data_IF_385098932270
#
_entry.id   IF_385098932270
#
_cell.length_a   1.000
_cell.length_b   1.000
_cell.length_c   1.000
_cell.angle_alpha   90.00
_cell.angle_beta   90.00
_cell.angle_gamma   90.00
#
_symmetry.space_group_name_H-M   'P 1'
#
loop_
_entity.id
_entity.type
_entity.pdbx_description
1 polymer ?
#
# COMPACT_ATOMS: atom_id res chain seq x y z
N UNK A 1 73.52 10.26 8.35
CA UNK A 1 73.10 10.75 6.84
C UNK A 1 72.09 9.70 6.32
N UNK A 2 70.83 9.36 6.41
CA UNK A 2 70.00 8.51 5.82
C UNK A 2 69.20 9.31 5.12
N UNK A 3 69.46 8.61 3.35
CA UNK A 3 68.72 9.34 2.11
C UNK A 3 67.52 9.50 2.07
N UNK A 4 66.60 10.26 1.93
CA UNK A 4 65.04 10.59 2.04
C UNK A 4 65.04 10.13 0.44
N UNK A 5 64.53 9.80 -0.01
CA UNK A 5 63.79 9.10 -0.46
C UNK A 5 62.78 10.39 -1.93
N UNK A 6 63.09 10.26 -2.97
CA UNK A 6 62.80 11.67 -3.93
C UNK A 6 61.34 11.46 -4.36
N UNK A 7 60.51 12.31 -3.47
CA UNK A 7 58.58 12.25 -4.11
C UNK A 7 58.72 12.66 -5.86
N UNK A 8 58.15 11.42 -6.45
CA UNK A 8 57.93 11.62 -8.11
C UNK A 8 57.45 12.35 -8.09
N UNK A 9 57.28 13.79 -8.19
CA UNK A 9 56.22 14.88 -8.60
C UNK A 9 56.40 14.82 -10.16
N UNK A 10 55.43 14.18 -10.66
CA UNK A 10 55.48 13.99 -12.29
C UNK A 10 53.42 13.72 -12.34
N UNK A 11 53.30 13.77 -13.74
CA UNK A 11 51.74 13.79 -14.29
C UNK A 11 51.53 12.04 -13.29
N UNK A 12 52.25 11.36 -13.00
CA UNK A 12 52.36 10.18 -12.30
C UNK A 12 51.85 10.13 -10.70
N UNK A 13 52.38 10.80 -10.63
CA UNK A 13 51.97 11.25 -8.47
C UNK A 13 50.16 11.95 -8.42
N UNK A 14 49.93 12.42 -9.22
CA UNK A 14 48.55 12.60 -9.60
C UNK A 14 47.28 11.62 -10.09
N UNK A 15 48.04 10.90 -10.96
CA UNK A 15 46.91 9.80 -10.93
C UNK A 15 47.49 8.84 -9.87
N UNK A 16 48.50 8.30 -9.32
CA UNK A 16 48.64 7.50 -7.96
C UNK A 16 47.98 8.33 -7.13
N UNK A 17 47.75 9.70 -6.55
CA UNK A 17 46.87 9.86 -5.63
C UNK A 17 45.36 9.75 -6.09
N UNK A 18 45.02 10.11 -7.11
CA UNK A 18 43.68 9.71 -7.09
C UNK A 18 42.98 7.47 -7.39
N UNK A 19 44.14 7.02 -7.48
CA UNK A 19 44.18 5.53 -7.39
C UNK A 19 44.15 5.35 -6.08
N UNK A 20 44.60 5.67 -4.74
CA UNK A 20 45.06 5.85 -3.89
C UNK A 20 43.77 6.47 -2.62
N UNK A 21 42.61 7.22 -3.27
CA UNK A 21 42.15 7.78 -2.72
C UNK A 21 40.98 7.15 -3.28
N UNK A 22 40.68 7.12 -4.35
CA UNK A 22 39.81 5.72 -4.65
C UNK A 22 39.65 3.85 -4.23
N UNK A 23 40.72 3.65 -3.92
CA UNK A 23 40.79 2.25 -2.91
C UNK A 23 40.73 3.24 -1.90
N UNK A 24 40.83 4.39 -0.93
CA UNK A 24 40.52 4.50 0.44
C UNK A 24 38.69 4.52 0.60
N UNK A 25 38.29 5.26 -0.33
CA UNK A 25 36.95 5.55 -0.27
C UNK A 25 36.20 3.82 -0.87
N UNK A 26 36.42 2.93 -1.50
CA UNK A 26 36.12 1.88 -1.64
C UNK A 26 36.22 0.92 -0.45
N UNK A 27 37.55 0.92 0.63
CA UNK A 27 37.50 0.32 1.41
C UNK A 27 36.67 0.51 2.78
N UNK A 28 36.47 2.59 2.72
CA UNK A 28 35.77 2.53 3.62
C UNK A 28 34.66 2.50 3.81
N UNK A 29 33.86 2.36 2.27
CA UNK A 29 32.13 2.19 1.75
C UNK A 29 31.75 0.64 2.41
N UNK A 30 33.11 -0.28 2.44
CA UNK A 30 32.78 -1.56 2.79
C UNK A 30 32.66 -1.82 4.24
N UNK A 31 33.47 -0.91 4.24
CA UNK A 31 34.06 -1.21 6.22
C UNK A 31 32.75 -0.51 6.84
N UNK A 32 31.76 0.90 6.65
CA UNK A 32 31.09 1.05 6.87
C UNK A 32 29.49 0.05 6.54
N UNK A 33 29.50 -0.36 5.66
CA UNK A 33 28.66 -1.47 5.65
C UNK A 33 28.38 -2.53 6.36
N UNK A 34 29.49 -3.00 6.84
CA UNK A 34 29.98 -4.27 8.15
C UNK A 34 30.40 -3.92 8.94
N UNK A 35 30.63 -2.90 9.63
CA UNK A 35 31.04 -2.77 11.24
C UNK A 35 29.96 -1.21 11.39
N UNK A 36 29.20 -0.53 10.66
CA UNK A 36 29.06 0.77 11.12
C UNK A 36 29.93 2.07 10.88
N UNK A 37 29.66 3.11 10.97
CA UNK A 37 30.57 3.95 11.23
C UNK A 37 31.88 4.46 11.89
N UNK A 38 31.80 3.43 13.14
CA UNK A 38 32.70 3.47 14.11
C UNK A 38 34.29 3.09 13.90
N UNK A 39 34.38 2.39 12.66
CA UNK A 39 35.70 1.90 12.23
C UNK A 39 36.68 2.88 11.80
N UNK A 40 37.90 2.91 12.61
CA UNK A 40 39.22 4.38 12.63
C UNK A 40 39.46 4.26 11.19
N UNK A 41 40.18 5.60 10.82
CA UNK A 41 40.75 5.93 9.89
C UNK A 41 42.01 4.87 9.70
N UNK A 42 42.90 4.60 10.70
CA UNK A 42 43.71 3.37 10.62
C UNK A 42 43.63 1.86 10.09
N UNK A 43 42.12 1.68 10.12
CA UNK A 43 41.64 0.43 9.85
C UNK A 43 41.15 0.43 8.44
N UNK A 44 41.15 1.35 8.10
CA UNK A 44 40.31 1.81 7.03
C UNK A 44 41.88 1.76 6.06
N UNK A 45 42.85 2.52 6.48
CA UNK A 45 44.10 2.64 5.90
C UNK A 45 44.34 1.05 5.33
N UNK A 46 44.72 0.36 6.21
CA UNK A 46 45.07 -0.77 6.00
C UNK A 46 44.46 -2.51 5.15
N UNK A 47 42.57 -1.99 5.40
CA UNK A 47 41.96 -2.19 4.78
C UNK A 47 42.00 -1.99 2.97
N UNK A 48 42.18 -0.71 2.79
CA UNK A 48 43.19 -0.20 1.40
C UNK A 48 44.18 -0.28 1.21
N UNK A 49 45.10 -1.35 2.13
CA UNK A 49 46.76 -1.22 1.46
C UNK A 49 47.36 -0.04 1.31
N UNK A 50 47.00 1.32 1.83
CA UNK A 50 47.88 2.18 1.98
C UNK A 50 48.26 2.68 2.97
N UNK A 51 49.13 3.82 3.25
CA UNK A 51 49.56 3.76 4.63
C UNK A 51 49.05 4.83 5.48
N UNK A 52 49.01 5.04 6.52
CA UNK A 52 47.90 6.13 7.56
C UNK A 52 48.25 7.23 6.81
N UNK A 53 49.13 7.79 6.71
CA UNK A 53 49.85 8.89 6.30
C UNK A 53 49.00 9.62 4.84
N UNK A 54 49.07 8.90 4.36
CA UNK A 54 48.24 8.79 2.71
C UNK A 54 47.33 8.95 2.67
N UNK A 55 46.39 8.34 3.14
CA UNK A 55 44.99 8.56 4.13
C UNK A 55 44.51 10.05 4.83
N UNK A 56 45.03 10.43 5.93
CA UNK A 56 45.59 11.45 6.29
C UNK A 56 45.97 13.21 5.51
N UNK A 57 46.32 13.03 4.35
CA UNK A 57 46.98 13.79 3.28
C UNK A 57 45.62 13.71 2.55
N UNK A 58 44.47 12.98 2.34
CA UNK A 58 43.50 12.91 1.41
C UNK A 58 42.02 13.26 2.64
N UNK A 59 42.46 12.85 3.85
CA UNK A 59 41.11 13.28 4.66
C UNK A 59 41.66 13.69 6.10
N UNK A 60 41.49 14.69 6.11
CA UNK A 60 42.14 15.32 7.68
C UNK A 60 41.36 14.39 8.55
N UNK A 61 40.07 14.32 8.78
CA UNK A 61 39.29 14.16 9.95
C UNK A 61 38.67 12.66 9.01
N UNK A 62 37.95 12.14 10.03
CA UNK A 62 36.81 11.13 9.59
C UNK A 62 35.44 11.38 8.79
N UNK A 63 34.94 12.46 9.34
CA UNK A 63 34.09 13.63 8.61
C UNK A 63 34.39 13.67 7.13
N UNK A 64 35.79 14.72 7.06
CA UNK A 64 35.91 14.48 5.83
C UNK A 64 35.73 13.15 4.68
N UNK A 65 36.20 12.19 5.45
CA UNK A 65 35.69 11.15 4.61
C UNK A 65 34.47 10.66 4.48
N UNK A 66 33.82 10.61 5.52
CA UNK A 66 32.23 10.35 5.65
C UNK A 66 31.62 11.19 4.40
N UNK A 67 31.16 12.31 4.51
CA UNK A 67 31.64 13.40 3.55
C UNK A 67 31.96 13.27 2.06
N UNK A 68 32.93 12.64 1.56
CA UNK A 68 33.31 11.79 0.28
C UNK A 68 32.86 10.56 0.35
N UNK A 69 32.86 9.59 1.37
CA UNK A 69 31.70 8.33 0.80
C UNK A 69 30.57 8.96 0.70
N UNK A 70 29.36 9.54 1.37
CA UNK A 70 28.50 10.16 1.08
C UNK A 70 28.81 10.62 -0.46
N UNK A 71 29.43 11.84 -1.11
CA UNK A 71 29.01 12.14 -2.11
C UNK A 71 29.52 11.04 -3.35
N UNK A 72 30.32 9.98 -3.13
CA UNK A 72 30.06 9.18 -4.07
C UNK A 72 28.97 8.38 -4.04
N UNK A 73 28.24 7.96 -3.09
CA UNK A 73 27.00 7.29 -3.24
C UNK A 73 26.05 8.03 -3.78
N UNK A 74 25.53 9.50 -3.27
CA UNK A 74 24.98 9.99 -4.08
C UNK A 74 25.67 10.09 -5.71
N UNK A 75 26.66 10.67 -5.56
CA UNK A 75 27.08 10.61 -7.24
C UNK A 75 26.92 8.94 -7.99
N UNK A 76 26.58 7.85 -7.22
CA UNK A 76 26.65 6.79 -8.18
C UNK A 76 24.48 6.70 -8.39
N UNK A 77 24.10 7.44 -7.50
CA UNK A 77 22.40 7.26 -7.67
C UNK A 77 21.97 8.30 -8.61
N UNK A 78 22.81 9.40 -8.65
CA UNK A 78 22.57 10.18 -9.57
C UNK A 78 22.82 9.46 -11.27
N UNK A 79 23.70 8.76 -11.50
CA UNK A 79 24.68 7.78 -12.60
C UNK A 79 23.46 6.71 -13.03
N UNK A 80 22.73 6.01 -11.76
CA UNK A 80 21.82 5.22 -11.37
C UNK A 80 20.32 5.84 -12.59
N UNK A 81 19.69 7.06 -11.63
CA UNK A 81 18.83 7.46 -12.73
C UNK A 81 18.90 8.22 -13.46
N UNK A 82 20.16 8.74 -14.00
CA UNK A 82 20.03 8.78 -15.15
C UNK A 82 20.38 7.54 -15.99
N UNK A 83 21.23 6.62 -15.69
CA UNK A 83 20.64 5.29 -16.43
C UNK A 83 19.03 4.42 -17.21
N UNK A 84 18.91 4.92 -16.01
CA UNK A 84 16.93 4.05 -15.98
C UNK A 84 16.07 5.06 -16.79
N UNK A 85 16.64 6.68 -16.63
CA UNK A 85 15.77 7.91 -17.66
C UNK A 85 15.81 7.38 -19.24
N UNK A 86 17.31 6.58 -19.00
CA UNK A 86 17.48 6.88 -21.04
C UNK A 86 17.24 5.28 -20.95
N UNK A 87 16.83 4.63 -20.56
CA UNK A 87 16.56 2.98 -20.70
C UNK A 87 14.93 3.27 -21.49
N UNK A 88 14.88 2.02 -22.82
CA UNK A 88 13.56 2.15 -23.02
C UNK A 88 12.08 1.63 -21.92
N UNK A 89 11.09 2.46 -22.21
CA UNK A 89 10.18 2.29 -21.17
C UNK A 89 10.33 2.87 -19.92
N UNK A 90 10.35 3.78 -19.62
CA UNK A 90 10.11 4.75 -18.45
C UNK A 90 9.92 4.79 -17.46
N UNK A 91 8.53 4.00 -17.48
CA UNK A 91 7.64 3.60 -16.69
C UNK A 91 8.47 1.99 -15.85
N UNK A 92 8.59 1.36 -16.99
CA UNK A 92 9.03 -0.07 -15.76
C UNK A 92 10.20 0.47 -15.37
N UNK A 93 11.43 1.07 -15.95
CA UNK A 93 12.25 1.64 -15.36
C UNK A 93 12.41 2.23 -14.44
N UNK A 94 11.40 3.37 -13.43
CA UNK A 94 11.13 4.12 -12.66
C UNK A 94 10.74 3.23 -11.79
N UNK A 95 9.97 1.76 -11.47
CA UNK A 95 10.00 0.86 -10.24
C UNK A 95 11.09 -0.29 -10.30
N UNK A 96 12.11 -0.21 -11.41
CA UNK A 96 13.22 -1.07 -11.16
C UNK A 96 14.09 -0.31 -10.63
N UNK A 97 14.47 1.17 -10.30
CA UNK A 97 14.95 2.46 -10.40
C UNK A 97 14.86 2.27 -8.34
N UNK A 98 13.43 2.04 -8.19
CA UNK A 98 13.01 2.50 -6.96
C UNK A 98 13.07 0.91 -6.40
N UNK A 99 12.85 0.14 -6.86
CA UNK A 99 13.33 -1.36 -5.95
C UNK A 99 15.05 -1.46 -5.95
N UNK A 100 15.82 -1.14 -6.62
CA UNK A 100 17.15 -0.99 -6.38
C UNK A 100 17.84 -0.32 -5.19
N UNK A 101 16.91 0.69 -5.20
CA UNK A 101 17.04 2.02 -4.58
C UNK A 101 17.03 1.67 -3.24
N UNK A 102 15.81 0.73 -3.21
CA UNK A 102 15.32 0.37 -1.75
C UNK A 102 15.98 -0.58 -1.34
N UNK A 103 16.60 -1.58 -1.59
CA UNK A 103 16.97 -3.09 -1.78
C UNK A 103 18.75 -2.39 -1.55
N UNK A 104 19.34 -2.00 -2.43
CA UNK A 104 21.06 -1.97 -2.17
C UNK A 104 21.04 -0.91 -0.48
N UNK A 105 20.44 0.06 -0.29
CA UNK A 105 20.43 1.16 0.74
C UNK A 105 20.55 0.18 2.44
N UNK A 106 20.24 -0.94 2.47
CA UNK A 106 20.09 -1.74 3.58
C UNK A 106 21.20 -1.84 4.29
N UNK A 107 22.55 -2.14 3.49
CA UNK A 107 23.66 -2.44 3.93
C UNK A 107 24.11 -0.76 4.52
N UNK A 108 23.92 0.02 4.49
CA UNK A 108 24.36 1.48 4.47
C UNK A 108 23.37 2.47 5.62
N UNK A 109 22.49 1.80 6.55
CA UNK A 109 21.95 2.02 7.80
C UNK A 109 22.78 2.93 8.10
N UNK A 110 23.69 2.13 8.64
CA UNK A 110 25.00 3.14 9.71
C UNK A 110 24.88 5.03 9.14
N UNK A 111 25.22 4.52 7.49
CA UNK A 111 25.22 6.19 6.77
C UNK A 111 23.71 7.47 6.50
N UNK A 112 22.99 6.68 6.87
CA UNK A 112 21.46 7.15 6.54
C UNK A 112 21.50 7.88 8.26
N UNK A 113 21.86 6.95 9.22
CA UNK A 113 21.68 7.28 10.91
C UNK A 113 22.61 8.84 11.07
N UNK A 114 23.85 9.42 10.25
CA UNK A 114 23.98 9.91 10.61
C UNK A 114 23.93 11.66 9.86
N UNK A 115 22.77 11.43 9.27
CA UNK A 115 21.77 12.64 9.00
C UNK A 115 20.57 13.39 9.82
N UNK A 116 20.42 11.94 10.68
CA UNK A 116 19.73 12.73 11.49
C UNK A 116 20.03 13.54 12.86
N UNK A 117 21.43 13.26 13.36
CA UNK A 117 21.51 13.78 14.43
C UNK A 117 22.91 15.09 14.85
N UNK A 118 23.26 15.45 13.69
CA UNK A 118 24.44 16.68 13.58
C UNK A 118 24.70 17.28 12.63
N UNK A 119 23.73 18.15 12.44
CA UNK A 119 23.25 19.34 11.36
C UNK A 119 24.18 18.85 10.10
N UNK A 120 24.00 17.62 9.38
CA UNK A 120 24.42 17.31 8.53
C UNK A 120 23.48 17.26 7.25
N UNK A 121 23.84 17.57 6.01
CA UNK A 121 24.13 17.16 4.87
C UNK A 121 24.91 18.83 5.44
N UNK A 122 26.68 18.56 5.02
CA UNK A 122 27.32 20.30 4.94
C UNK A 122 27.09 21.14 3.26
N UNK A 123 26.97 21.74 3.51
CA UNK A 123 27.42 22.73 1.85
C UNK A 123 28.30 21.71 1.01
N UNK A 124 28.94 20.95 0.77
CA UNK A 124 29.62 20.01 0.51
C UNK A 124 28.83 18.98 -0.64
N UNK A 125 27.79 18.50 0.37
CA UNK A 125 26.66 17.54 -0.11
C UNK A 125 25.58 18.53 -0.87
N UNK A 126 25.15 19.45 -0.99
CA UNK A 126 24.03 20.18 -1.16
C UNK A 126 23.81 19.88 -2.56
N UNK A 127 25.08 20.61 -3.41
CA UNK A 127 25.39 20.76 -4.72
C UNK A 127 25.11 18.95 -5.25
N UNK A 128 25.32 17.60 -4.78
CA UNK A 128 25.42 16.34 -5.57
C UNK A 128 23.84 16.19 -4.75
N UNK A 129 23.24 16.68 -4.05
CA UNK A 129 21.72 16.23 -3.34
C UNK A 129 21.10 16.82 -4.72
N UNK A 130 21.22 18.37 -5.30
CA UNK A 130 20.73 18.85 -6.03
C UNK A 130 20.68 18.14 -7.29
N UNK A 131 22.10 17.59 -7.45
CA UNK A 131 22.22 16.91 -8.87
C UNK A 131 21.46 15.45 -8.94
N UNK A 132 21.40 15.06 -7.72
CA UNK A 132 20.33 13.79 -7.30
C UNK A 132 18.91 13.76 -7.63
N UNK A 133 18.24 15.08 -7.31
CA UNK A 133 17.04 15.62 -7.15
C UNK A 133 16.31 15.91 -8.32
N UNK A 134 17.49 16.48 -9.47
CA UNK A 134 17.08 17.17 -10.83
C UNK A 134 17.18 15.57 -11.74
N UNK A 135 17.92 14.76 -11.44
CA UNK A 135 18.29 13.36 -12.24
C UNK A 135 16.77 12.76 -11.58
N UNK A 136 16.47 12.47 -10.34
CA UNK A 136 14.88 11.59 -10.50
C UNK A 136 14.29 12.28 -10.87
N UNK A 137 13.96 13.60 -10.73
CA UNK A 137 12.88 14.49 -11.05
C UNK A 137 12.44 14.40 -13.22
N UNK A 138 13.45 14.07 -13.21
CA UNK A 138 13.26 14.09 -14.95
C UNK A 138 12.99 12.57 -15.16
N UNK A 139 13.53 11.48 -14.45
CA UNK A 139 13.29 9.73 -14.37
C UNK A 139 11.42 10.55 -13.88
N UNK A 140 11.22 10.29 -13.07
CA UNK A 140 9.79 10.65 -12.32
C UNK A 140 8.96 11.26 -13.84
N UNK A 141 9.25 12.43 -14.20
CA UNK A 141 8.55 13.08 -15.17
C UNK A 141 8.32 12.30 -15.99
N UNK A 142 9.11 11.25 -16.51
CA UNK A 142 9.38 10.78 -17.82
C UNK A 142 8.25 9.43 -17.64
N UNK A 143 8.01 8.95 -16.30
CA UNK A 143 7.30 7.69 -16.02
C UNK A 143 6.03 8.32 -15.94
N UNK A 144 5.51 9.70 -15.36
CA UNK A 144 4.52 9.98 -15.34
C UNK A 144 3.90 10.36 -16.84
N UNK A 145 4.66 11.17 -17.81
CA UNK A 145 4.54 11.15 -19.25
C UNK A 145 3.90 9.54 -20.27
N UNK A 146 4.12 8.34 -19.43
CA UNK A 146 3.96 7.56 -20.03
C UNK A 146 2.72 7.23 -19.24
N UNK A 147 1.92 7.34 -18.35
CA UNK A 147 0.96 7.33 -17.43
C UNK A 147 1.27 6.00 -16.52
N UNK A 148 2.65 5.83 -16.28
CA UNK A 148 2.88 4.72 -15.49
C UNK A 148 2.68 5.12 -14.18
N UNK A 149 3.65 6.23 -13.86
CA UNK A 149 3.59 6.69 -11.80
C UNK A 149 2.04 7.80 -11.89
N UNK A 150 1.76 8.18 -10.86
CA UNK A 150 0.96 8.97 -10.44
C UNK A 150 1.21 10.63 -11.09
N UNK A 151 0.18 11.40 -11.15
CA UNK A 151 0.79 12.79 -11.81
C UNK A 151 1.08 13.56 -10.65
N UNK A 152 0.16 13.49 -9.93
CA UNK A 152 0.57 13.91 -7.90
C UNK A 152 1.62 14.03 -7.56
N UNK A 153 2.20 13.07 -7.77
CA UNK A 153 3.76 12.81 -7.14
C UNK A 153 4.88 13.66 -7.45
N UNK A 154 5.32 14.21 -6.55
CA UNK A 154 6.67 15.44 -6.18
C UNK A 154 8.07 14.59 -6.08
N UNK A 155 8.85 15.42 -6.11
CA UNK A 155 10.35 14.64 -5.65
C UNK A 155 10.28 13.91 -4.43
N UNK A 156 9.75 15.47 -3.38
CA UNK A 156 9.77 14.72 -2.17
C UNK A 156 9.36 14.42 -1.27
N UNK A 157 7.89 13.91 -2.30
CA UNK A 157 7.06 12.85 -2.03
C UNK A 157 7.93 10.86 -1.80
N UNK A 158 8.73 10.95 -3.20
CA UNK A 158 8.99 9.90 -3.85
C UNK A 158 10.59 9.84 -2.58
N UNK A 159 11.24 10.84 -2.19
CA UNK A 159 12.37 10.86 -1.18
C UNK A 159 11.94 10.20 0.16
N UNK A 160 10.29 10.80 0.69
CA UNK A 160 10.11 10.67 1.44
C UNK A 160 9.71 8.82 1.80
N UNK A 161 9.18 8.61 0.62
CA UNK A 161 8.61 7.02 0.74
C UNK A 161 10.10 6.19 0.42
N UNK A 162 10.84 6.87 0.35
CA UNK A 162 12.34 5.70 0.22
C UNK A 162 12.46 5.69 1.28
N UNK A 163 13.02 6.57 2.44
CA UNK A 163 13.04 6.83 3.46
C UNK A 163 12.06 5.82 4.12
N UNK A 164 11.11 5.97 4.17
CA UNK A 164 9.85 5.00 4.70
C UNK A 164 10.07 3.62 4.39
N UNK A 165 10.71 3.06 2.84
CA UNK A 165 10.33 2.19 2.50
C UNK A 165 12.19 1.18 2.57
N UNK A 166 12.88 1.84 3.05
CA UNK A 166 14.15 1.71 3.77
C UNK A 166 13.96 1.35 5.28
N UNK A 167 13.27 1.75 5.79
CA UNK A 167 13.17 1.66 7.30
C UNK A 167 12.60 0.23 7.55
N UNK A 168 11.22 0.13 6.42
CA UNK A 168 10.25 -1.23 6.40
C UNK A 168 11.78 -2.38 5.89
N UNK A 169 12.27 -2.07 5.36
CA UNK A 169 13.19 -3.06 4.89
C UNK A 169 14.17 -3.77 5.65
N UNK A 170 14.73 -2.48 6.70
CA UNK A 170 15.40 -3.39 7.45
C UNK A 170 14.90 -4.07 8.93
N UNK A 171 13.44 -3.44 9.29
CA UNK A 171 12.67 -4.25 9.92
C UNK A 171 12.10 -5.81 9.32
N UNK A 172 11.88 -5.67 8.24
CA UNK A 172 11.99 -6.77 7.59
C UNK A 172 12.99 -8.12 7.02
N UNK A 173 12.60 -9.10 7.78
CA UNK A 173 13.70 -10.61 7.86
C UNK A 173 13.64 -11.44 6.41
N UNK A 174 13.38 -10.46 5.77
CA UNK A 174 12.67 -11.37 4.14
C UNK A 174 14.57 -11.12 3.73
N UNK A 175 15.01 -12.30 3.37
CA UNK A 175 16.07 -12.70 2.17
C UNK A 175 15.69 -13.34 0.79
N UNK A 176 16.00 -12.75 -0.23
CA UNK A 176 16.63 -11.79 -1.36
C UNK A 176 15.61 -10.78 -1.32
N UNK A 177 15.20 -9.64 -1.66
CA UNK A 177 14.55 -9.00 -2.04
C UNK A 177 13.89 -7.65 -1.46
N UNK A 178 12.83 -6.92 -2.31
CA UNK A 178 12.02 -6.11 -1.65
C UNK A 178 11.16 -6.82 -1.03
N UNK A 179 11.25 -6.22 0.25
CA UNK A 179 9.91 -6.52 1.23
C UNK A 179 8.67 -6.38 1.06
N UNK A 180 7.49 -7.27 1.14
CA UNK A 180 6.02 -7.18 0.60
C UNK A 180 5.72 -5.47 0.97
N UNK A 181 5.68 -5.39 2.39
CA UNK A 181 5.03 -4.02 2.52
C UNK A 181 5.96 -2.63 1.77
N UNK A 182 7.39 -2.72 1.52
CA UNK A 182 7.92 -1.61 0.57
C UNK A 182 7.03 -2.16 -0.70
N UNK A 183 7.03 -3.54 -1.44
CA UNK A 183 6.43 -3.50 -2.50
C UNK A 183 4.67 -3.30 -2.68
N UNK A 184 4.16 -2.83 -2.13
CA UNK A 184 2.90 -1.98 -1.65
C UNK A 184 3.19 -0.97 -1.66
N UNK A 185 4.27 -0.44 -0.82
CA UNK A 185 3.83 1.15 -0.86
C UNK A 185 4.75 1.64 -2.45
N UNK A 186 5.66 1.25 -2.87
CA UNK A 186 6.34 1.32 -4.54
C UNK A 186 4.77 0.74 -5.57
N UNK A 187 3.67 0.10 -5.17
CA UNK A 187 2.98 -0.31 -5.93
C UNK A 187 1.86 1.13 -5.99
N UNK A 188 1.69 1.44 -4.55
CA UNK A 188 0.41 2.71 -4.60
C UNK A 188 1.47 4.19 -5.31
N UNK A 189 2.25 3.83 -5.60
CA UNK A 189 2.87 5.05 -6.85
C UNK A 189 2.50 4.95 -7.97
N UNK A 190 2.00 3.38 -8.77
CA UNK A 190 1.46 3.63 -9.87
C UNK A 190 0.18 4.62 -10.57
N UNK A 191 0.23 4.84 -11.63
CA UNK A 191 -0.89 5.92 -12.21
C UNK A 191 -2.31 4.91 -11.90
N UNK A 192 -3.35 5.47 -11.13
CA UNK A 192 -4.52 5.18 -11.19
C UNK A 192 -5.32 5.01 -12.15
N UNK A 193 -5.48 4.04 -12.71
CA UNK A 193 -6.24 4.30 -13.95
C UNK A 193 -7.81 4.90 -13.30
N UNK A 194 -8.35 5.85 -13.37
CA UNK A 194 -9.14 6.97 -13.14
C UNK A 194 -10.94 5.78 -13.36
N UNK A 195 -10.64 4.40 -13.82
CA UNK A 195 -11.82 3.72 -13.75
C UNK A 195 -11.91 2.86 -12.52
N UNK A 196 -11.05 2.97 -11.39
CA UNK A 196 -11.40 3.21 -9.42
C UNK A 196 -11.73 4.51 -9.24
N UNK A 197 -12.68 5.14 -9.85
CA UNK A 197 -13.45 5.83 -8.78
C UNK A 197 -13.63 5.03 -7.40
N UNK A 198 -13.88 5.47 -6.56
CA UNK A 198 -13.71 5.56 -5.28
C UNK A 198 -15.29 5.67 -5.37
N UNK A 199 -15.84 4.40 -5.09
CA UNK A 199 -17.60 3.94 -4.91
C UNK A 199 -18.39 5.04 -3.72
N UNK A 200 -17.83 5.91 -4.36
CA UNK A 200 -19.01 7.36 -3.81
C UNK A 200 -19.43 8.04 -5.13
N UNK A 201 -20.66 8.12 -5.57
CA UNK A 201 -21.17 8.93 -6.51
C UNK A 201 -20.90 10.28 -5.86
N UNK A 202 -20.33 10.84 -6.45
CA UNK A 202 -20.53 12.76 -6.12
C UNK A 202 -21.84 13.05 -5.90
N UNK A 203 -22.11 12.88 -4.48
CA UNK A 203 -23.70 13.47 -4.63
C UNK A 203 -23.97 14.89 -4.44
N UNK A 204 -24.07 16.00 -5.26
CA UNK A 204 -23.93 17.17 -4.89
C UNK A 204 -25.16 17.70 -4.06
N UNK A 205 -25.55 16.79 -3.73
CA UNK A 205 -26.75 17.44 -2.33
C UNK A 205 -26.34 16.64 -1.04
N UNK A 206 -25.14 16.81 -0.72
CA UNK A 206 -25.08 16.10 0.82
C UNK A 206 -23.79 16.81 1.05
N UNK A 207 -23.54 18.44 1.51
CA UNK A 207 -23.09 18.79 2.97
C UNK A 207 -23.21 17.89 3.99
N UNK A 208 -22.68 16.49 4.22
CA UNK A 208 -23.05 16.18 5.14
C UNK A 208 -22.64 16.15 6.88
N UNK A 209 -22.86 17.79 6.82
CA UNK A 209 -22.68 18.75 8.43
C UNK A 209 -23.66 17.78 9.33
N UNK A 210 -22.44 17.04 10.52
CA UNK A 210 -22.79 15.98 10.95
C UNK A 210 -23.49 16.60 12.61
N UNK A 211 -23.81 18.16 12.53
CA UNK A 211 -24.40 19.25 12.83
C UNK A 211 -26.10 19.13 12.82
N UNK A 212 -26.25 18.85 11.56
CA UNK A 212 -27.89 18.98 10.96
C UNK A 212 -28.77 18.11 12.07
N UNK A 213 -29.68 18.52 12.74
CA UNK A 213 -30.60 17.71 13.58
C UNK A 213 -31.48 17.11 12.01
N UNK A 214 -31.14 16.28 11.38
CA UNK A 214 -32.10 15.55 10.66
C UNK A 214 -32.58 14.61 11.41
N UNK A 215 -34.40 14.85 11.24
CA UNK A 215 -35.61 14.18 12.33
C UNK A 215 -35.45 13.64 13.56
N UNK A 216 -35.74 15.49 13.61
CA UNK A 216 -36.33 15.14 15.52
C UNK A 216 -37.46 15.08 15.07
N UNK A 217 -38.22 13.73 15.03
CA UNK A 217 -39.58 13.49 15.04
C UNK A 217 -39.88 14.02 16.58
N UNK A 218 -40.48 14.73 17.30
CA UNK A 218 -41.02 14.99 18.51
C UNK A 218 -41.83 13.76 18.81
N UNK A 219 -42.03 12.36 18.37
CA UNK A 219 -43.06 11.64 18.66
C UNK A 219 -42.21 10.60 18.21
N UNK A 220 -42.22 9.29 19.25
CA UNK A 220 -42.22 8.34 19.28
C UNK A 220 -42.39 7.10 17.84
N UNK A 221 -41.38 6.52 16.60
CA UNK A 221 -41.62 6.21 15.94
C UNK A 221 -42.70 4.97 15.80
N UNK A 222 -42.87 4.28 16.92
CA UNK A 222 -43.33 2.90 17.42
C UNK A 222 -44.99 3.32 17.89
N UNK A 223 -45.50 4.25 18.71
CA UNK A 223 -46.35 4.31 19.83
C UNK A 223 -46.86 6.22 19.43
N UNK A 224 -46.39 7.30 18.73
CA UNK A 224 -46.46 8.36 18.64
C UNK A 224 -46.56 9.31 19.51
N UNK A 225 -45.95 8.67 21.08
CA UNK A 225 -45.87 9.63 22.19
C UNK A 225 -44.85 10.63 21.61
N UNK A 226 -45.13 12.07 22.78
CA UNK A 226 -43.87 12.85 22.25
C UNK A 226 -42.76 12.79 23.22
N UNK A 227 -41.62 12.70 22.86
CA UNK A 227 -40.50 12.51 22.94
C UNK A 227 -39.58 14.18 23.77
N UNK A 228 -39.11 14.16 25.03
CA UNK A 228 -38.75 14.95 25.83
C UNK A 228 -37.33 14.79 25.42
N UNK A 229 -37.23 16.60 24.98
CA UNK A 229 -36.20 17.17 24.61
C UNK A 229 -35.04 17.06 26.18
N UNK A 230 -34.20 16.31 25.65
CA UNK A 230 -32.95 16.36 26.48
C UNK A 230 -31.64 17.49 26.61
N UNK A 231 -31.89 18.75 27.58
CA UNK A 231 -31.11 19.76 27.09
C UNK A 231 -29.52 19.61 26.94
N UNK A 232 -28.95 18.47 27.12
CA UNK A 232 -27.60 18.18 26.93
C UNK A 232 -27.95 16.80 26.64
N UNK A 233 -27.16 15.63 25.23
CA UNK A 233 -26.46 14.30 24.40
C UNK A 233 -27.50 14.39 23.55
N UNK A 234 -27.38 13.09 23.27
CA UNK A 234 -28.24 12.52 21.83
C UNK A 234 -29.42 12.72 22.09
N UNK A 235 -30.46 13.06 21.55
CA UNK A 235 -31.87 13.00 21.60
C UNK A 235 -32.22 11.83 21.58
N UNK A 236 -33.48 11.71 22.66
CA UNK A 236 -34.01 10.34 22.62
C UNK A 236 -34.63 9.80 21.26
N UNK A 237 -34.62 8.54 20.74
CA UNK A 237 -35.20 8.05 19.50
C UNK A 237 -36.41 7.22 19.76
N UNK A 238 -36.52 6.77 21.16
CA UNK A 238 -37.99 6.23 21.44
C UNK A 238 -38.03 6.45 22.96
N UNK A 239 -39.60 6.69 23.38
CA UNK A 239 -40.02 7.29 24.09
C UNK A 239 -39.83 6.08 25.74
N UNK A 240 -39.48 4.52 25.22
CA UNK A 240 -39.24 3.91 26.28
C UNK A 240 -38.44 2.51 26.03
N UNK A 241 -37.79 2.06 27.00
CA UNK A 241 -37.31 1.01 26.30
C UNK A 241 -38.39 -0.63 25.72
N UNK A 242 -39.15 -0.51 25.92
CA UNK A 242 -40.29 -0.83 25.43
C UNK A 242 -40.42 -0.59 24.11
N UNK A 243 -40.42 0.33 23.63
CA UNK A 243 -40.69 0.65 22.16
C UNK A 243 -39.51 0.80 21.39
N UNK A 244 -38.26 1.17 22.03
CA UNK A 244 -36.86 0.30 21.53
C UNK A 244 -37.13 -0.91 21.41
N UNK A 245 -36.80 -2.23 21.92
CA UNK A 245 -37.62 -3.70 21.89
C UNK A 245 -38.34 -3.85 20.77
N UNK A 246 -39.44 -3.21 20.75
CA UNK A 246 -40.42 -3.87 19.57
C UNK A 246 -40.14 -2.99 18.21
N UNK A 247 -39.25 -1.74 18.19
CA UNK A 247 -38.59 -1.39 16.80
C UNK A 247 -37.82 -2.57 16.73
N UNK A 248 -37.04 -2.79 17.64
CA UNK A 248 -35.47 -3.79 17.15
C UNK A 248 -36.27 -4.92 16.61
N UNK A 249 -37.00 -5.91 17.33
CA UNK A 249 -38.20 -7.04 16.62
C UNK A 249 -38.95 -6.81 14.98
N UNK A 250 -39.36 -5.74 14.94
CA UNK A 250 -39.98 -5.01 13.85
C UNK A 250 -38.62 -5.27 12.63
N UNK A 251 -38.07 -4.62 12.90
CA UNK A 251 -36.60 -4.83 12.07
C UNK A 251 -36.25 -6.08 11.79
N UNK A 252 -36.01 -6.31 12.87
CA UNK A 252 -35.60 -8.15 12.26
C UNK A 252 -36.47 -8.82 11.91
N UNK A 253 -37.52 -8.76 12.40
CA UNK A 253 -39.05 -9.57 11.59
C UNK A 253 -39.04 -9.06 10.28
N UNK A 254 -38.90 -7.82 9.16
CA UNK A 254 -38.87 -7.44 8.00
C UNK A 254 -37.54 -7.77 7.35
N UNK A 255 -36.34 -7.44 7.81
CA UNK A 255 -35.34 -8.58 7.31
C UNK A 255 -35.12 -9.81 7.52
N UNK A 256 -36.10 -10.21 8.26
CA UNK A 256 -36.23 -12.13 8.31
C UNK A 256 -37.35 -12.29 6.78
N UNK A 257 -38.20 -11.84 6.79
CA UNK A 257 -39.27 -11.78 6.01
C UNK A 257 -38.74 -11.42 4.78
N UNK A 258 -37.79 -10.44 4.18
CA UNK A 258 -36.60 -10.10 3.74
C UNK A 258 -35.96 -11.51 2.52
N UNK A 259 -35.53 -12.23 4.08
CA UNK A 259 -34.73 -12.79 3.71
C UNK A 259 -35.13 -14.32 3.15
N UNK A 260 -36.62 -14.08 3.45
CA UNK A 260 -37.37 -15.48 3.42
C UNK A 260 -38.37 -15.44 2.30
N UNK A 261 -38.27 -14.11 1.91
CA UNK A 261 -38.81 -13.34 0.42
C UNK A 261 -37.92 -13.56 -0.90
N UNK A 262 -36.69 -13.32 -0.41
CA UNK A 262 -35.70 -13.76 -1.43
C UNK A 262 -34.84 -15.13 -1.55
N UNK A 263 -35.08 -16.44 -0.68
CA UNK A 263 -34.96 -17.47 -0.77
C UNK A 263 -36.41 -18.39 -1.39
N UNK A 264 -37.42 -17.58 -1.63
CA UNK A 264 -38.78 -17.74 -2.24
C UNK A 264 -38.47 -17.58 -4.03
N UNK A 265 -38.07 -16.11 -4.01
CA UNK A 265 -37.17 -15.97 -5.18
C UNK A 265 -36.17 -16.80 -5.97
N UNK A 266 -35.34 -17.14 -5.36
CA UNK A 266 -34.16 -17.96 -5.41
C UNK A 266 -34.61 -19.54 -6.30
N UNK A 267 -35.30 -19.91 -4.97
CA UNK A 267 -36.06 -21.61 -5.43
C UNK A 267 -36.74 -21.29 -6.84
N UNK A 268 -37.87 -20.37 -7.06
CA UNK A 268 -38.87 -20.72 -8.03
C UNK A 268 -37.52 -20.08 -9.41
N UNK A 269 -36.40 -19.91 -9.29
CA UNK A 269 -35.24 -19.41 -10.37
C UNK A 269 -34.48 -20.37 -10.93
N UNK A 270 -33.98 -21.52 -9.99
CA UNK A 270 -34.05 -22.77 -9.40
C UNK A 270 -34.48 -23.89 -10.20
N UNK A 271 -35.97 -23.93 -10.08
CA UNK A 271 -36.90 -24.57 -10.20
C UNK A 271 -37.20 -24.56 -12.39
N UNK A 272 -36.86 -23.37 -12.70
CA UNK A 272 -37.15 -22.70 -14.49
C UNK A 272 -36.18 -23.25 -15.09
N UNK A 273 -34.47 -24.29 -14.14
CA UNK A 273 -33.32 -24.17 -15.49
C UNK A 273 -33.45 -26.15 -15.47
N UNK A 274 -34.08 -26.27 -14.68
CA UNK A 274 -33.80 -28.03 -14.55
C UNK A 274 -35.53 -28.47 -15.17
N UNK A 275 -35.46 -28.84 -16.82
CA UNK A 275 -36.09 -29.62 -17.52
C UNK A 275 -36.12 -31.55 -16.96
N UNK A 276 -36.83 -31.95 -16.19
CA UNK A 276 -37.13 -33.03 -15.43
C UNK A 276 -38.31 -33.16 -14.63
N UNK A 277 -39.53 -33.59 -15.21
CA UNK A 277 -40.67 -33.94 -14.82
C UNK A 277 -40.85 -35.27 -13.60
N UNK A 278 -39.43 -35.78 -13.33
CA UNK A 278 -39.34 -37.37 -12.31
C UNK A 278 -38.44 -37.09 -11.31
N UNK A 279 -37.91 -35.95 -11.05
CA UNK A 279 -37.04 -35.34 -9.48
C UNK A 279 -37.96 -35.09 -8.85
N UNK A 280 -38.96 -34.75 -9.09
CA UNK A 280 -40.09 -33.35 -8.14
C UNK A 280 -40.79 -34.32 -6.85
N UNK A 281 -40.44 -35.65 -6.93
CA UNK A 281 -40.90 -36.21 -5.61
C UNK A 281 -40.41 -36.64 -4.45
N UNK A 282 -38.81 -36.68 -5.06
CA UNK A 282 -37.76 -37.01 -3.84
C UNK A 282 -36.89 -36.06 -3.18
N UNK A 283 -36.75 -34.51 -3.96
CA UNK A 283 -36.69 -33.87 -3.48
C UNK A 283 -37.36 -33.34 -2.26
N UNK A 284 -38.68 -33.12 -2.28
CA UNK A 284 -39.62 -32.34 -1.75
C UNK A 284 -39.86 -33.13 -0.46
N UNK A 285 -39.72 -34.55 -0.63
CA UNK A 285 -39.80 -35.49 1.00
C UNK A 285 -38.54 -35.31 1.61
N UNK A 286 -36.99 -34.48 1.21
CA UNK A 286 -36.04 -34.86 1.84
C UNK A 286 -36.35 -33.43 2.61
N UNK A 287 -36.63 -32.47 2.39
CA UNK A 287 -36.70 -31.10 2.18
C UNK A 287 -37.86 -30.84 3.90
N UNK A 288 -38.88 -31.79 3.72
CA UNK A 288 -39.78 -31.71 4.80
C UNK A 288 -39.21 -32.69 5.96
N UNK A 289 -38.03 -33.25 6.10
CA UNK A 289 -37.74 -33.78 6.89
C UNK A 289 -36.74 -32.83 8.17
N UNK A 290 -36.50 -31.92 7.85
CA UNK A 290 -35.02 -31.20 8.37
C UNK A 290 -35.62 -30.02 8.67
N UNK A 291 -37.06 -29.56 8.72
CA UNK A 291 -37.81 -28.81 9.01
C UNK A 291 -39.24 -29.15 10.19
N UNK A 292 -38.74 -29.49 11.14
CA UNK A 292 -39.98 -29.46 12.47
C UNK A 292 -40.40 -28.91 12.83
N UNK A 293 -41.96 -29.02 12.12
CA UNK A 293 -42.91 -27.74 12.32
C UNK A 293 -44.39 -27.72 11.45
N UNK A 294 -45.29 -27.88 12.40
CA UNK A 294 -46.68 -28.62 11.99
C UNK A 294 -47.30 -27.77 10.88
N UNK A 295 -46.99 -26.19 10.52
CA UNK A 295 -47.57 -25.35 9.13
C UNK A 295 -46.92 -25.99 8.10
N UNK A 296 -46.19 -27.27 7.91
CA UNK A 296 -45.64 -27.32 6.37
C UNK A 296 -47.28 -28.86 5.80
N UNK A 297 -48.10 -28.90 7.03
CA UNK A 297 -48.94 -29.97 6.08
C UNK A 297 -50.20 -28.96 5.75
N UNK A 298 -50.59 -27.60 6.15
CA UNK A 298 -50.84 -26.72 5.31
C UNK A 298 -50.37 -26.27 3.29
N UNK A 299 -49.01 -25.96 3.32
CA UNK A 299 -48.60 -26.07 2.06
C UNK A 299 -49.03 -27.25 1.15
N UNK A 300 -48.29 -28.37 1.89
CA UNK A 300 -48.47 -29.61 0.97
C UNK A 300 -50.04 -30.03 0.53
N UNK A 301 -50.70 -29.62 1.02
CA UNK A 301 -52.12 -29.59 0.77
C UNK A 301 -52.53 -28.38 -0.65
N UNK A 302 -52.20 -27.17 -0.32
CA UNK A 302 -52.53 -26.39 -1.13
C UNK A 302 -51.81 -27.10 -2.82
N UNK A 303 -50.73 -27.69 -2.51
CA UNK A 303 -49.78 -27.96 -3.66
C UNK A 303 -50.40 -29.18 -4.90
N UNK A 304 -50.97 -30.15 -3.34
CA UNK A 304 -52.00 -31.37 -4.37
C UNK A 304 -52.91 -31.14 -5.07
N UNK A 305 -53.49 -29.89 -4.72
CA UNK A 305 -55.06 -29.14 -5.07
C UNK A 305 -54.84 -28.43 -6.18
N UNK A 306 -53.45 -27.71 -6.29
CA UNK A 306 -52.99 -27.55 -8.02
C UNK A 306 -52.63 -28.08 -8.91
N UNK A 307 -52.30 -29.13 -8.38
CA UNK A 307 -51.73 -30.60 -9.34
C UNK A 307 -52.47 -30.99 -9.74
N UNK A 308 -53.56 -31.60 -8.96
CA UNK A 308 -54.59 -32.03 -10.40
C UNK A 308 -56.05 -31.47 -10.72
N UNK A 309 -55.84 -29.54 -10.40
CA UNK A 309 -56.30 -29.01 -11.40
C UNK A 309 -55.80 -29.17 -13.18
N UNK A 310 -54.64 -29.73 -13.45
CA UNK A 310 -53.90 -29.16 -13.92
C UNK A 310 -53.99 -30.52 -15.09
N UNK A 311 -54.37 -31.56 -14.62
CA UNK A 311 -54.69 -33.32 -15.46
C UNK A 311 -56.15 -33.25 -15.56
N UNK A 312 -56.85 -32.61 -15.96
CA UNK A 312 -58.33 -32.94 -17.11
C UNK A 312 -57.36 -32.60 -18.62
N UNK A 313 -57.66 -33.82 -19.32
CA UNK A 313 -57.25 -33.73 -20.48
C UNK A 313 -58.90 -33.34 -21.16
N UNK A 314 -58.44 -31.81 -22.17
CA UNK A 314 -59.21 -31.47 -23.59
C UNK A 314 -59.17 -32.29 -24.12
N UNK A 315 -60.22 -32.79 -24.75
CA UNK A 315 -60.46 -33.53 -26.20
C UNK A 315 -60.04 -32.68 -27.27
N UNK A 316 -58.91 -32.41 -28.30
CA UNK A 316 -59.15 -32.29 -30.11
C UNK A 316 -59.98 -32.39 -30.43
N UNK A 317 -60.74 -31.43 -31.13
CA UNK A 317 -61.69 -31.71 -32.50
C UNK A 317 -61.05 -31.43 -33.46
N UNK A 318 -60.63 -31.62 -34.40
CA UNK A 318 -59.70 -31.37 -35.74
C UNK A 318 -60.91 -31.70 -36.75
N UNK A 319 -61.37 -30.64 -37.51
CA UNK A 319 -61.86 -30.05 -38.91
C UNK A 319 -62.38 -29.19 -39.18
#
# INVERSE_FOLDING_TARGET
MTAATPVRSGPNARADARRNRALVLAAAQRAFVESGTEVSLAEIARRAGVGAGTVHRHFPSKNHLLEAVMQLRIDRLTALALGYRDAPGAGAAYFAFCAEVVTSTIGNGALCELFDNDGWPRDGLREAGERFHLALGQLLAAAQRQHAVRADLTVPDVLALFTGCVAIQRISTTQPGLARPAALVLEAMRATTPDRRVTKPRNPAAARDENVPHNVTALCPVCATPLRPTGTGRPARYCSPACRQKAHRRRHSVAAAGTAADAVVVATAAIADTGGMTAIATAATAAIADTGGTTAIAAAGATAIAVRAAAAPGHHTAN
#
